data_IF_328422697709
#
_entry.id   IF_328422697709
#
_cell.length_a   1.000
_cell.length_b   1.000
_cell.length_c   1.000
_cell.angle_alpha   90.00
_cell.angle_beta   90.00
_cell.angle_gamma   90.00
#
_symmetry.space_group_name_H-M   'P 1'
#
loop_
_entity.id
_entity.type
_entity.pdbx_description
1 polymer ?
#
# COMPACT_ATOMS: atom_id res chain seq x y z
N UNK A 1 21.80 -19.23 -5.50
CA UNK A 1 22.47 -19.53 -6.51
C UNK A 1 23.73 -20.14 -6.22
N UNK A 2 24.68 -21.39 -6.74
CA UNK A 2 26.01 -21.54 -5.85
C UNK A 2 26.37 -20.18 -7.22
N UNK A 3 27.62 -19.53 -7.01
CA UNK A 3 28.43 -18.74 -7.91
C UNK A 3 28.88 -19.51 -8.95
N UNK A 4 29.05 -19.25 -9.95
CA UNK A 4 29.27 -19.79 -11.02
C UNK A 4 31.21 -19.41 -11.13
N UNK A 5 31.96 -20.13 -11.54
CA UNK A 5 33.30 -19.56 -11.41
C UNK A 5 33.71 -19.51 -12.78
N UNK A 6 34.01 -18.31 -12.93
CA UNK A 6 34.41 -17.08 -14.47
C UNK A 6 35.70 -17.96 -14.91
N UNK A 7 36.17 -17.98 -13.98
CA UNK A 7 37.83 -18.53 -14.29
C UNK A 7 38.06 -20.00 -15.48
N UNK A 8 37.07 -20.88 -14.72
CA UNK A 8 37.20 -21.94 -15.72
C UNK A 8 37.17 -21.75 -17.45
N UNK A 9 38.37 -22.36 -18.31
CA UNK A 9 37.84 -21.82 -19.72
C UNK A 9 36.51 -22.59 -20.11
N UNK A 10 36.24 -23.68 -19.58
CA UNK A 10 34.95 -24.65 -20.13
C UNK A 10 33.53 -24.14 -20.27
N UNK A 11 33.42 -23.25 -18.25
CA UNK A 11 32.56 -22.25 -18.23
C UNK A 11 32.14 -21.16 -19.33
N UNK A 12 33.23 -20.57 -19.36
CA UNK A 12 33.38 -19.27 -20.51
C UNK A 12 32.65 -19.69 -21.62
N UNK A 13 33.24 -20.90 -22.87
CA UNK A 13 32.93 -21.82 -23.65
C UNK A 13 31.54 -21.81 -23.43
N UNK A 14 30.97 -22.45 -22.12
CA UNK A 14 29.68 -22.80 -22.66
C UNK A 14 28.78 -21.16 -22.25
N UNK A 15 28.55 -20.43 -21.95
CA UNK A 15 28.35 -19.27 -21.92
C UNK A 15 28.22 -18.66 -22.97
N UNK A 16 29.71 -18.70 -23.88
CA UNK A 16 29.54 -18.00 -24.97
C UNK A 16 28.28 -18.42 -25.88
N UNK A 17 28.26 -19.88 -26.29
CA UNK A 17 27.56 -21.00 -26.87
C UNK A 17 26.14 -20.50 -26.57
N UNK A 18 26.02 -20.21 -25.23
CA UNK A 18 24.52 -19.93 -24.78
C UNK A 18 24.14 -18.84 -25.19
N UNK A 19 24.76 -18.05 -24.95
CA UNK A 19 24.42 -16.37 -25.73
C UNK A 19 24.36 -16.54 -27.34
N UNK A 20 25.57 -16.93 -28.23
CA UNK A 20 25.13 -17.53 -29.52
C UNK A 20 23.16 -18.34 -29.41
N UNK A 21 23.01 -19.17 -28.83
CA UNK A 21 22.22 -19.85 -28.74
C UNK A 21 21.01 -18.80 -28.76
N UNK A 22 20.43 -18.15 -27.87
CA UNK A 22 20.06 -17.09 -27.29
C UNK A 22 19.66 -16.00 -28.28
N UNK A 23 20.71 -15.61 -29.07
CA UNK A 23 21.14 -14.28 -30.01
C UNK A 23 20.76 -14.82 -31.06
N UNK A 24 20.80 -16.14 -31.54
CA UNK A 24 20.42 -17.04 -33.32
C UNK A 24 18.07 -16.83 -32.63
N UNK A 25 17.82 -17.31 -31.32
CA UNK A 25 16.50 -17.65 -31.20
C UNK A 25 16.04 -16.67 -31.75
N UNK A 26 16.39 -15.45 -30.89
CA UNK A 26 15.78 -13.80 -30.89
C UNK A 26 16.08 -13.34 -32.32
N UNK A 27 17.36 -13.51 -33.03
CA UNK A 27 17.10 -13.25 -34.16
C UNK A 27 16.29 -13.49 -35.22
N UNK A 28 15.71 -15.35 -35.43
CA UNK A 28 14.83 -15.63 -35.88
C UNK A 28 13.79 -15.36 -35.22
N UNK A 29 13.47 -14.90 -34.01
CA UNK A 29 12.17 -14.30 -33.80
C UNK A 29 11.90 -12.71 -34.32
N UNK A 30 13.15 -12.05 -34.49
CA UNK A 30 13.02 -10.50 -34.88
C UNK A 30 12.60 -11.38 -36.10
N UNK A 31 13.00 -11.95 -36.98
CA UNK A 31 12.59 -12.19 -38.77
C UNK A 31 11.56 -12.22 -38.79
N UNK A 32 10.72 -13.57 -38.12
CA UNK A 32 9.50 -14.06 -37.54
C UNK A 32 8.43 -13.43 -37.81
N UNK A 33 8.67 -12.04 -36.81
CA UNK A 33 7.78 -10.99 -36.55
C UNK A 33 8.34 -9.70 -37.10
N UNK A 34 8.82 -9.42 -38.33
CA UNK A 34 9.49 -8.22 -38.76
C UNK A 34 8.59 -7.19 -39.22
N UNK A 35 7.83 -7.97 -39.77
CA UNK A 35 6.35 -6.57 -40.68
C UNK A 35 5.53 -6.28 -39.15
N UNK A 36 5.23 -6.54 -38.62
CA UNK A 36 4.64 -6.55 -37.05
C UNK A 36 5.86 -5.28 -36.46
N UNK A 37 6.45 -5.42 -36.01
CA UNK A 37 8.01 -4.34 -35.94
C UNK A 37 7.69 -3.27 -36.36
N UNK A 38 7.81 -3.81 -37.44
CA UNK A 38 7.71 -2.43 -38.64
C UNK A 38 6.93 -1.72 -38.45
N UNK A 39 5.75 -2.64 -38.79
CA UNK A 39 4.54 -1.88 -38.22
C UNK A 39 4.42 -0.75 -37.42
N UNK A 40 4.54 -1.54 -36.06
CA UNK A 40 4.63 -1.42 -34.59
C UNK A 40 5.54 0.08 -34.50
N UNK A 41 7.06 0.02 -35.30
CA UNK A 41 7.98 1.20 -35.03
C UNK A 41 7.37 2.23 -36.09
N UNK A 42 6.57 2.43 -37.24
CA UNK A 42 6.05 3.21 -37.74
C UNK A 42 4.89 4.11 -36.87
N UNK A 43 4.85 5.16 -36.90
CA UNK A 43 4.13 6.18 -36.13
C UNK A 43 2.89 6.57 -37.12
N UNK A 44 2.77 5.67 -38.18
CA UNK A 44 1.06 5.63 -38.97
C UNK A 44 0.37 4.59 -38.65
N UNK A 45 -0.25 4.89 -37.44
CA UNK A 45 -1.31 3.59 -37.15
C UNK A 45 -2.35 4.62 -38.27
N UNK A 46 -3.18 3.77 -38.75
CA UNK A 46 -5.02 3.75 -39.19
C UNK A 46 -4.85 4.10 -37.80
N UNK A 47 -5.99 4.86 -38.02
CA UNK A 47 -6.73 5.25 -36.76
C UNK A 47 -7.37 4.17 -36.19
N UNK A 48 -7.74 3.48 -35.23
CA UNK A 48 -8.39 2.11 -35.28
C UNK A 48 -9.88 2.63 -34.65
N UNK A 49 -10.28 3.68 -34.57
CA UNK A 49 -11.71 4.27 -34.02
C UNK A 49 -12.18 3.54 -33.13
N UNK A 50 -11.95 3.41 -32.08
CA UNK A 50 -11.77 2.67 -30.77
C UNK A 50 -13.09 3.53 -30.20
N UNK A 51 -13.93 3.23 -30.17
CA UNK A 51 -14.97 4.03 -29.05
C UNK A 51 -15.07 3.75 -27.64
N UNK A 52 -15.05 4.56 -26.74
CA UNK A 52 -14.89 4.37 -25.50
C UNK A 52 -15.57 3.26 -24.68
N UNK A 53 -17.11 2.43 -25.48
CA UNK A 53 -17.59 1.69 -25.36
C UNK A 53 -16.88 0.59 -25.90
N UNK A 54 -15.74 0.41 -26.77
CA UNK A 54 -15.16 -0.38 -27.35
C UNK A 54 -14.72 -1.11 -26.13
N UNK A 55 -13.39 -0.23 -25.51
CA UNK A 55 -12.16 -0.79 -24.62
C UNK A 55 -13.25 -0.62 -23.52
N UNK A 56 -13.86 -0.35 -22.97
CA UNK A 56 -15.26 -0.62 -21.64
C UNK A 56 -15.02 -2.39 -21.63
N UNK A 57 -15.69 -2.41 -23.17
CA UNK A 57 -15.91 -3.89 -23.83
C UNK A 57 -14.94 -5.05 -23.43
N UNK A 58 -14.14 -4.73 -23.96
CA UNK A 58 -12.46 -5.33 -24.15
C UNK A 58 -12.19 -6.08 -22.99
N UNK A 59 -12.33 -4.63 -21.91
CA UNK A 59 -11.57 -4.46 -20.46
C UNK A 59 -12.42 -5.63 -19.76
N UNK A 60 -13.83 -5.65 -19.50
CA UNK A 60 -14.80 -6.19 -19.37
C UNK A 60 -14.64 -8.21 -19.17
N UNK A 61 -14.50 -8.24 -20.94
CA UNK A 61 -14.20 -9.50 -21.39
C UNK A 61 -12.79 -9.78 -21.21
N UNK A 62 -11.87 -9.15 -21.35
CA UNK A 62 -10.25 -9.21 -20.20
C UNK A 62 -10.35 -9.85 -18.61
N UNK A 63 -11.80 -9.01 -18.10
CA UNK A 63 -11.96 -9.60 -16.67
C UNK A 63 -12.63 -10.56 -16.31
N UNK A 64 -13.47 -11.32 -17.07
CA UNK A 64 -14.46 -12.33 -16.92
C UNK A 64 -13.82 -13.79 -16.69
N UNK A 65 -12.31 -13.83 -17.04
CA UNK A 65 -11.68 -14.76 -16.55
C UNK A 65 -11.29 -14.69 -15.09
N UNK A 66 -10.96 -13.62 -14.88
CA UNK A 66 -10.76 -13.21 -13.28
C UNK A 66 -11.54 -13.43 -12.60
N UNK A 67 -12.16 -13.17 -12.96
CA UNK A 67 -14.08 -12.48 -12.10
C UNK A 67 -14.72 -14.48 -12.14
N UNK A 68 -14.72 -14.99 -13.19
CA UNK A 68 -14.90 -16.70 -13.21
C UNK A 68 -14.00 -17.14 -12.60
N UNK A 69 -12.81 -17.42 -12.37
CA UNK A 69 -11.81 -17.74 -11.26
C UNK A 69 -12.21 -17.79 -10.15
N UNK A 70 -11.92 -16.37 -9.65
CA UNK A 70 -12.67 -15.69 -8.06
C UNK A 70 -14.11 -16.33 -7.95
N UNK A 71 -14.65 -16.65 -8.61
CA UNK A 71 -15.86 -16.98 -8.17
C UNK A 71 -15.98 -18.84 -8.02
N UNK A 72 -15.06 -18.72 -8.87
CA UNK A 72 -14.75 -20.48 -8.50
C UNK A 72 -14.39 -21.17 -7.05
N UNK A 73 -13.38 -19.96 -7.12
CA UNK A 73 -12.41 -20.07 -5.75
C UNK A 73 -13.27 -19.96 -4.68
N UNK A 74 -14.19 -18.84 -4.92
CA UNK A 74 -15.01 -18.54 -3.74
C UNK A 74 -16.06 -19.49 -3.37
N UNK A 75 -16.38 -19.84 -4.66
CA UNK A 75 -17.58 -21.43 -4.68
C UNK A 75 -16.96 -22.82 -3.38
N UNK A 76 -15.26 -22.78 -3.82
CA UNK A 76 -14.65 -23.81 -2.86
C UNK A 76 -14.28 -23.47 -1.35
N UNK A 77 -14.21 -21.86 -0.97
CA UNK A 77 -13.90 -21.32 0.18
C UNK A 77 -15.31 -20.71 1.11
N UNK A 78 -16.18 -20.70 0.45
CA UNK A 78 -17.66 -20.25 0.71
C UNK A 78 -18.11 -21.96 0.94
N UNK A 79 -18.22 -22.50 2.38
CA UNK A 79 -18.64 -23.35 3.04
C UNK A 79 -20.32 -23.47 2.56
N UNK A 80 -20.48 -24.61 1.60
CA UNK A 80 -21.94 -24.70 1.45
C UNK A 80 -22.80 -24.88 1.96
N UNK A 81 -22.57 -25.51 3.05
CA UNK A 81 -23.14 -25.67 5.13
C UNK A 81 -22.50 -25.10 6.22
N UNK A 82 -23.08 -24.86 6.70
CA UNK A 82 -22.32 -24.33 8.16
C UNK A 82 -22.08 -25.68 8.72
N UNK A 83 -20.65 -25.70 9.33
CA UNK A 83 -20.64 -26.97 9.69
C UNK A 83 -21.67 -27.43 11.35
N UNK A 84 -22.66 -28.04 11.13
CA UNK A 84 -23.83 -28.20 12.10
C UNK A 84 -23.14 -29.43 13.02
N UNK A 85 -21.99 -30.16 12.70
CA UNK A 85 -21.44 -31.36 13.16
C UNK A 85 -20.08 -31.21 13.47
N UNK A 86 -19.74 -29.83 13.59
CA UNK A 86 -18.78 -29.51 14.72
C UNK A 86 -18.95 -29.76 15.69
N UNK A 87 -18.89 -31.08 16.23
CA UNK A 87 -18.94 -31.37 17.93
C UNK A 87 -18.57 -30.54 18.59
N UNK A 88 -17.56 -29.23 18.27
CA UNK A 88 -17.36 -28.11 18.79
C UNK A 88 -16.48 -27.01 17.58
N UNK A 89 -17.36 -26.12 17.21
CA UNK A 89 -16.70 -24.80 17.17
C UNK A 89 -16.63 -24.10 17.71
N UNK A 90 -14.89 -23.22 18.11
CA UNK A 90 -14.70 -22.96 19.16
C UNK A 90 -14.74 -21.49 19.20
N UNK A 91 -15.96 -20.70 19.79
CA UNK A 91 -16.52 -19.93 19.94
C UNK A 91 -15.79 -19.45 20.87
N UNK A 92 -16.47 -17.80 21.50
CA UNK A 92 -15.13 -17.11 21.67
C UNK A 92 -14.79 -17.44 23.90
N UNK A 93 -15.97 -18.73 23.90
CA UNK A 93 -15.54 -19.43 25.54
C UNK A 93 -14.65 -20.38 25.14
N UNK A 94 -13.74 -20.09 23.78
CA UNK A 94 -12.56 -21.97 23.98
C UNK A 94 -11.66 -21.41 23.41
N UNK A 95 -11.73 -19.63 23.23
CA UNK A 95 -10.02 -19.13 22.92
C UNK A 95 -9.33 -19.81 24.37
N UNK A 96 -8.08 -20.26 23.43
CA UNK A 96 -7.44 -20.62 25.17
C UNK A 96 -6.43 -19.49 25.76
N UNK A 97 -5.96 -19.29 26.38
CA UNK A 97 -4.78 -18.58 26.99
C UNK A 97 -3.43 -18.48 26.10
N UNK A 98 -2.92 -17.07 25.83
CA UNK A 98 -2.18 -17.16 24.77
C UNK A 98 -2.27 -16.27 23.45
N UNK A 99 -4.08 -15.76 23.55
CA UNK A 99 -4.46 -15.05 22.44
C UNK A 99 -5.05 -13.67 22.80
N UNK A 100 -4.79 -13.17 23.83
CA UNK A 100 -5.32 -11.90 24.34
C UNK A 100 -4.50 -11.28 23.82
N UNK A 101 -4.70 -9.88 23.62
CA UNK A 101 -4.19 -8.37 23.73
C UNK A 101 -2.84 -8.23 24.52
N UNK A 102 -2.68 -8.71 25.74
CA UNK A 102 -1.29 -8.59 26.20
C UNK A 102 -0.18 -10.64 25.59
N UNK A 103 -0.95 -11.01 25.40
CA UNK A 103 -0.10 -12.22 25.10
C UNK A 103 0.67 -12.15 23.18
N UNK A 104 -0.02 -11.37 22.58
CA UNK A 104 -0.22 -10.78 21.14
C UNK A 104 0.83 -10.02 21.51
N UNK A 105 1.03 -8.83 22.76
CA UNK A 105 1.87 -7.54 22.63
C UNK A 105 1.58 -6.60 21.56
N UNK A 106 -0.22 -6.37 21.82
CA UNK A 106 -0.71 -5.54 20.87
C UNK A 106 -0.97 -4.25 22.34
N UNK A 107 -0.58 -4.80 23.10
CA UNK A 107 -1.31 -3.50 24.98
C UNK A 107 -0.68 -4.53 26.04
N UNK A 108 0.16 -3.31 26.77
CA UNK A 108 0.71 -2.99 28.25
C UNK A 108 -0.38 -2.69 29.12
N UNK A 109 -0.27 -3.63 30.22
CA UNK A 109 -1.06 -3.78 32.01
C UNK A 109 -0.31 -2.54 31.75
N UNK A 110 0.38 -1.75 31.64
CA UNK A 110 0.43 -0.46 32.42
C UNK A 110 -0.15 0.81 31.71
N UNK A 111 -0.24 0.30 30.67
CA UNK A 111 -1.03 1.44 29.47
C UNK A 111 -2.75 1.33 30.15
N UNK A 112 -2.90 -0.20 30.42
CA UNK A 112 -4.50 -0.29 30.91
C UNK A 112 -4.47 -1.38 31.35
N UNK A 113 -4.79 -1.07 32.79
CA UNK A 113 -5.22 -2.25 34.11
C UNK A 113 -6.52 -2.97 33.44
N UNK A 114 -7.41 -2.57 32.71
CA UNK A 114 -8.12 -3.41 31.99
C UNK A 114 -7.79 -4.90 31.20
N UNK A 115 -6.83 -5.04 30.75
CA UNK A 115 -6.41 -5.87 30.51
C UNK A 115 -5.63 -7.22 30.97
N UNK A 116 -6.15 -6.73 32.29
CA UNK A 116 -5.21 -7.50 33.41
C UNK A 116 -7.00 -9.06 33.59
N UNK A 117 -6.56 -9.68 33.08
CA UNK A 117 -7.92 -10.80 32.94
C UNK A 117 -7.29 -11.99 34.10
N UNK A 118 -8.16 -12.64 34.84
CA UNK A 118 -7.86 -13.31 35.46
C UNK A 118 -8.18 -14.77 34.66
N UNK A 119 -7.44 -15.62 33.97
CA UNK A 119 -6.75 -17.40 33.23
C UNK A 119 -8.14 -17.95 32.88
N UNK A 120 -9.30 -17.51 33.53
CA UNK A 120 -10.61 -18.10 33.67
C UNK A 120 -11.65 -16.90 32.96
N UNK A 121 -11.40 -16.01 32.84
CA UNK A 121 -12.51 -15.12 33.08
C UNK A 121 -12.83 -14.89 31.01
N UNK A 122 -13.88 -15.16 30.65
CA UNK A 122 -14.71 -14.82 29.27
C UNK A 122 -15.02 -13.87 29.09
N UNK A 123 -14.97 -13.17 29.51
CA UNK A 123 -15.28 -11.81 28.89
C UNK A 123 -14.89 -11.18 27.61
N UNK A 124 -14.97 -10.71 26.98
CA UNK A 124 -14.81 -10.04 25.43
C UNK A 124 -13.54 -9.10 25.56
N UNK A 125 -12.64 -8.96 25.10
CA UNK A 125 -11.58 -7.92 25.06
C UNK A 125 -11.98 -6.59 24.71
N UNK A 126 -11.36 -5.52 25.40
CA UNK A 126 -12.02 -4.01 24.66
C UNK A 126 -11.37 -3.68 23.63
N UNK A 127 -12.34 -3.83 22.22
CA UNK A 127 -12.19 -2.89 21.02
C UNK A 127 -11.36 -2.03 21.01
N UNK A 128 -11.35 -0.85 21.86
CA UNK A 128 -11.06 0.24 22.04
C UNK A 128 -9.78 0.45 22.68
N UNK A 129 -8.37 1.54 23.05
CA UNK A 129 -7.67 1.86 23.99
C UNK A 129 -8.71 2.69 24.93
N UNK A 130 -7.78 2.85 25.97
CA UNK A 130 -8.68 4.35 26.88
C UNK A 130 -8.40 5.82 26.18
N UNK A 131 -9.37 6.34 26.58
CA UNK A 131 -9.63 7.58 26.16
C UNK A 131 -8.97 8.36 27.43
N UNK A 132 -7.86 9.28 26.43
CA UNK A 132 -7.32 10.24 27.21
C UNK A 132 -8.71 11.15 28.19
N UNK A 133 -8.32 11.46 29.53
CA UNK A 133 -8.95 12.10 30.87
C UNK A 133 -9.46 13.58 29.58
N UNK A 134 -8.34 14.56 29.24
CA UNK A 134 -8.30 15.55 28.86
C UNK A 134 -9.35 15.20 27.58
N UNK A 135 -8.96 14.33 27.10
CA UNK A 135 -10.64 14.14 25.74
C UNK A 135 -11.64 14.13 26.26
N UNK A 136 -11.77 13.38 26.85
CA UNK A 136 -13.21 12.91 27.66
C UNK A 136 -13.95 13.84 28.27
N UNK A 137 -13.10 14.77 28.70
CA UNK A 137 -13.52 16.35 29.78
C UNK A 137 -14.23 16.85 28.83
N UNK A 138 -14.15 17.12 27.30
CA UNK A 138 -14.25 17.63 26.38
C UNK A 138 -16.05 17.15 25.98
N UNK A 139 -16.16 15.84 26.23
CA UNK A 139 -17.48 15.67 25.51
C UNK A 139 -18.53 16.02 26.64
N UNK A 140 -18.07 16.49 28.10
CA UNK A 140 -18.68 17.07 29.03
C UNK A 140 -18.53 18.40 29.09
N UNK A 141 -18.20 19.05 28.40
CA UNK A 141 -17.93 20.69 28.35
C UNK A 141 -19.61 21.26 27.85
N UNK A 142 -20.13 22.30 28.74
CA UNK A 142 -21.59 22.71 28.22
C UNK A 142 -21.18 23.40 26.94
N UNK A 143 -22.27 23.84 25.92
CA UNK A 143 -22.76 24.82 25.16
C UNK A 143 -21.75 26.41 25.51
N UNK A 144 -21.64 27.01 24.53
CA UNK A 144 -21.32 26.60 22.77
C UNK A 144 -20.51 26.13 22.40
N UNK A 145 -19.33 25.82 23.31
CA UNK A 145 -18.53 24.76 22.82
C UNK A 145 -19.18 22.90 22.12
N UNK A 146 -19.21 23.10 21.04
CA UNK A 146 -19.90 21.49 20.63
C UNK A 146 -19.03 20.74 21.15
N UNK A 147 -19.17 19.92 22.41
CA UNK A 147 -18.18 19.27 22.66
C UNK A 147 -17.98 18.13 22.25
N UNK A 148 -19.37 17.12 21.35
CA UNK A 148 -18.94 16.18 20.76
C UNK A 148 -18.13 16.30 19.43
N UNK A 149 -18.50 17.27 19.01
CA UNK A 149 -17.84 17.60 17.61
C UNK A 149 -16.51 17.88 18.17
N UNK A 150 -16.21 18.84 18.93
CA UNK A 150 -14.79 19.20 19.17
C UNK A 150 -13.93 17.95 19.00
N UNK A 151 -14.62 16.55 20.11
CA UNK A 151 -14.17 15.58 20.69
C UNK A 151 -14.07 14.84 19.35
N UNK A 152 -14.93 14.73 18.45
CA UNK A 152 -14.87 14.08 16.89
C UNK A 152 -13.45 14.69 16.40
N UNK A 153 -13.33 16.05 16.12
CA UNK A 153 -12.62 16.15 15.41
C UNK A 153 -10.60 16.28 16.01
N UNK A 154 -10.85 16.30 17.16
CA UNK A 154 -9.74 16.36 18.41
C UNK A 154 -9.27 14.83 17.99
N UNK A 155 -9.93 13.58 18.61
CA UNK A 155 -9.70 12.44 18.70
C UNK A 155 -9.70 11.68 17.12
N UNK A 156 -9.82 12.67 16.12
CA UNK A 156 -9.85 12.05 14.35
C UNK A 156 -8.49 12.08 14.44
N UNK A 157 -7.84 13.66 14.90
CA UNK A 157 -6.38 14.20 14.50
C UNK A 157 -5.38 12.83 15.19
N UNK A 158 -5.71 11.99 16.28
CA UNK A 158 -5.32 10.87 16.80
C UNK A 158 -4.85 9.64 15.92
N UNK A 159 -3.24 8.96 16.05
CA UNK A 159 -2.91 7.80 15.49
C UNK A 159 -4.21 6.78 15.28
N UNK A 160 -4.70 6.28 14.58
CA UNK A 160 -5.11 4.77 14.52
C UNK A 160 -4.64 3.66 15.47
N UNK A 161 -3.48 3.86 15.60
CA UNK A 161 -2.46 3.18 16.60
C UNK A 161 -2.90 3.32 18.42
N UNK A 162 -2.98 4.56 18.52
CA UNK A 162 -3.58 4.88 19.98
C UNK A 162 -5.05 4.62 20.33
N UNK A 163 -5.57 4.33 19.44
CA UNK A 163 -7.38 4.72 19.25
C UNK A 163 -7.97 2.96 19.80
N UNK A 164 -7.15 2.10 19.00
CA UNK A 164 -7.94 0.47 18.67
C UNK A 164 -6.84 -0.44 19.33
N UNK A 165 -6.84 -1.52 19.64
CA UNK A 165 -6.22 -2.83 19.71
C UNK A 165 -5.60 -3.40 18.39
N UNK A 166 -7.06 -3.47 17.66
CA UNK A 166 -7.12 -4.46 16.74
C UNK A 166 -7.27 -3.56 15.25
N UNK A 167 -7.03 -3.94 14.02
CA UNK A 167 -6.97 -2.90 12.21
C UNK A 167 -8.86 -3.19 12.10
N UNK A 168 -10.19 -2.69 13.11
CA UNK A 168 -11.42 -3.14 12.56
C UNK A 168 -11.69 -2.80 11.51
N UNK A 169 -11.54 -1.40 11.48
CA UNK A 169 -11.49 -0.43 10.32
C UNK A 169 -11.12 -0.74 8.84
N UNK A 170 -11.78 -1.40 7.92
CA UNK A 170 -11.19 -1.44 6.39
C UNK A 170 -10.31 -0.26 5.74
N UNK A 171 -10.66 0.81 6.37
CA UNK A 171 -10.44 2.14 6.11
C UNK A 171 -8.69 2.38 6.78
N UNK A 172 -8.35 1.51 7.83
CA UNK A 172 -6.90 1.01 8.46
C UNK A 172 -6.17 0.58 8.35
N UNK A 173 -6.93 -0.98 6.88
CA UNK A 173 -6.01 -1.72 6.80
C UNK A 173 -4.54 -1.19 6.17
N UNK A 174 -4.46 -0.16 5.72
CA UNK A 174 -3.13 0.56 5.36
C UNK A 174 -3.28 1.77 6.17
N UNK A 175 -1.97 1.41 7.49
CA UNK A 175 -1.62 2.37 8.25
C UNK A 175 -2.27 1.98 9.59
N UNK A 176 -2.53 1.13 10.04
CA UNK A 176 -2.48 0.79 11.25
C UNK A 176 -2.17 1.02 12.62
N UNK A 177 -0.42 0.43 12.24
CA UNK A 177 0.75 0.12 12.62
C UNK A 177 1.88 0.70 11.71
N UNK A 178 1.74 2.17 11.49
CA UNK A 178 2.68 2.60 10.91
C UNK A 178 4.52 2.81 11.35
N UNK A 179 4.15 2.95 12.68
CA UNK A 179 5.66 3.23 13.32
C UNK A 179 5.85 1.34 13.11
N UNK A 180 5.80 0.46 13.37
CA UNK A 180 5.75 -0.93 12.91
C UNK A 180 6.21 -1.15 11.64
N UNK A 181 5.92 -0.91 10.61
CA UNK A 181 5.72 -1.08 8.89
C UNK A 181 7.30 0.49 8.81
N UNK A 182 8.54 0.19 9.06
CA UNK A 182 9.91 0.88 8.90
C UNK A 182 10.56 0.28 7.72
N UNK A 183 9.65 1.18 6.69
CA UNK A 183 10.21 1.82 5.55
C UNK A 183 10.70 2.81 5.86
N UNK A 184 11.99 2.65 6.74
CA UNK A 184 13.09 3.74 7.18
C UNK A 184 14.06 3.87 6.00
N UNK A 185 13.88 3.08 4.93
CA UNK A 185 15.06 3.35 4.05
C UNK A 185 14.31 4.66 3.42
N UNK A 186 15.13 5.62 2.57
CA UNK A 186 15.06 5.90 1.24
C UNK A 186 14.08 5.69 0.66
N UNK A 187 13.54 6.11 -0.49
CA UNK A 187 13.42 5.65 -1.86
C UNK A 187 14.62 5.50 -2.49
N UNK A 188 14.87 4.64 -3.28
CA UNK A 188 16.03 4.60 -4.27
C UNK A 188 16.14 5.47 -5.43
N UNK A 189 14.79 5.84 -5.47
CA UNK A 189 14.34 6.72 -6.64
C UNK A 189 13.24 7.52 -6.05
N UNK A 190 13.43 8.36 -5.18
CA UNK A 190 12.62 9.45 -4.69
C UNK A 190 12.45 11.09 -5.52
N UNK A 191 11.58 11.27 -6.01
CA UNK A 191 11.47 12.50 -6.32
C UNK A 191 12.30 13.72 -5.40
N UNK A 192 13.43 13.77 -6.35
CA UNK A 192 14.44 14.96 -5.51
C UNK A 192 14.31 16.54 -6.35
N UNK A 193 13.82 17.59 -5.60
CA UNK A 193 13.73 18.73 -6.02
C UNK A 193 15.25 19.46 -6.22
N UNK A 194 15.59 18.97 -7.31
CA UNK A 194 17.15 19.83 -7.73
C UNK A 194 16.81 21.26 -8.23
N UNK A 195 16.03 21.27 -9.36
CA UNK A 195 16.13 22.73 -9.15
C UNK A 195 15.72 23.70 -8.39
N UNK A 196 14.39 23.45 -7.86
CA UNK A 196 14.27 24.51 -6.57
C UNK A 196 15.04 24.51 -5.99
N UNK A 197 15.78 23.61 -5.13
CA UNK A 197 16.86 23.84 -4.06
C UNK A 197 18.21 24.55 -5.05
N UNK A 198 18.60 24.69 -6.26
CA UNK A 198 19.63 25.06 -6.81
C UNK A 198 19.29 26.66 -6.58
N UNK A 199 18.32 26.73 -7.01
CA UNK A 199 17.41 28.03 -7.38
C UNK A 199 16.96 28.95 -6.11
N UNK A 200 16.34 28.29 -5.21
CA UNK A 200 16.66 28.81 -3.79
C UNK A 200 17.42 28.77 -2.87
N UNK A 201 18.84 28.35 -3.19
CA UNK A 201 19.65 28.17 -2.30
C UNK A 201 19.79 29.75 -1.49
N UNK A 202 19.67 29.63 0.03
CA UNK A 202 19.69 30.83 0.71
C UNK A 202 20.88 31.87 0.34
N UNK A 203 21.72 30.86 -0.51
CA UNK A 203 23.05 31.83 -0.20
C UNK A 203 23.58 30.72 -1.51
N UNK A 204 23.27 31.82 -3.21
CA UNK A 204 23.75 31.25 -4.17
C UNK A 204 25.59 32.05 -3.88
N UNK A 205 26.22 32.13 -4.94
CA UNK A 205 27.88 32.81 -4.70
C UNK A 205 27.82 34.42 -4.27
N UNK A 206 27.09 34.64 -5.42
CA UNK A 206 26.18 36.65 -4.60
C UNK A 206 24.94 36.74 -5.22
N UNK A 207 24.15 37.26 -4.83
CA UNK A 207 22.79 37.93 -5.01
C UNK A 207 23.10 38.75 -6.26
N UNK A 208 21.71 38.36 -7.35
CA UNK A 208 21.94 39.47 -8.82
C UNK A 208 21.87 40.76 -8.36
N UNK A 209 22.29 41.58 -9.64
CA UNK A 209 22.40 42.80 -9.12
C UNK A 209 20.73 43.42 -9.42
N UNK A 210 20.57 44.17 -8.74
CA UNK A 210 19.27 45.07 -8.30
C UNK A 210 18.56 45.01 -9.92
N UNK A 211 19.09 45.62 -10.86
CA UNK A 211 18.70 45.47 -12.39
C UNK A 211 17.86 44.29 -13.04
N UNK A 212 18.51 43.11 -12.11
CA UNK A 212 17.80 41.71 -12.84
C UNK A 212 16.71 41.42 -12.10
N UNK A 213 15.88 40.90 -13.09
CA UNK A 213 14.52 40.52 -12.56
C UNK A 213 14.49 39.13 -11.58
N UNK A 214 13.90 38.66 -10.59
CA UNK A 214 13.87 37.45 -9.84
C UNK A 214 13.57 36.72 -10.82
N UNK A 215 13.80 35.25 -10.79
CA UNK A 215 13.65 33.83 -11.45
C UNK A 215 12.31 33.84 -10.89
N UNK A 216 11.41 33.55 -11.98
CA UNK A 216 10.20 32.68 -11.91
C UNK A 216 10.32 31.79 -11.98
N UNK A 217 9.51 30.51 -10.79
CA UNK A 217 9.70 29.22 -11.22
C UNK A 217 8.78 28.88 -11.98
N UNK A 218 9.19 27.88 -13.23
CA UNK A 218 7.99 27.31 -13.71
C UNK A 218 7.35 26.58 -12.70
N UNK A 219 5.91 26.75 -12.71
CA UNK A 219 4.81 26.43 -12.01
C UNK A 219 4.59 26.59 -10.24
N UNK A 220 3.40 26.88 -9.69
CA UNK A 220 2.30 26.21 -9.76
C UNK A 220 1.27 27.71 -10.41
N UNK A 221 0.90 27.29 -11.70
CA UNK A 221 -0.22 28.03 -12.09
C UNK A 221 -1.15 27.16 -11.07
N UNK A 222 -1.92 27.56 -10.80
CA UNK A 222 -3.73 26.79 -10.61
C UNK A 222 -4.17 26.67 -11.86
N UNK A 223 -4.62 25.75 -12.53
CA UNK A 223 -5.42 25.11 -13.23
C UNK A 223 -6.73 25.72 -12.92
N UNK A 224 -7.27 27.05 -13.34
CA UNK A 224 -8.46 27.36 -13.16
C UNK A 224 -9.38 26.77 -13.96
N UNK A 225 -9.72 25.68 -13.62
CA UNK A 225 -11.23 24.64 -14.53
C UNK A 225 -11.89 25.85 -14.49
N UNK A 226 -12.03 25.45 -16.42
CA UNK A 226 -13.05 25.36 -17.16
C UNK A 226 -13.89 24.06 -17.41
#
# INVERSE_FOLDING_TARGET
>A
MPLVDITNPAVIIFLIENYEKENRLRLNWIHKHWEQIQQAATLTREPTNYFETDVIAHNMVGGLPTITRDHVVAGFNRRKIAIRDGTFIPGVKHLRHGHSIVDVGLGDLKEDPRLQKAVHDLTPEPIMRPIDPNLENIIYKSKPEYGRVQYLTRRGKILPEKKYYFAECSNCEYGWRIKDSALREKPLHGRCWHLTKSLRSRVGPQPDPSHYKSSELPGASTCTGI
#
